data_IF_143808897434
#
_entry.id   IF_143808897434
#
_cell.length_a   1.000
_cell.length_b   1.000
_cell.length_c   1.000
_cell.angle_alpha   90.00
_cell.angle_beta   90.00
_cell.angle_gamma   90.00
#
_symmetry.space_group_name_H-M   'P 1'
#
loop_
_entity.id
_entity.type
_entity.pdbx_description
1 polymer ?
#
# COMPACT_ATOMS: atom_id res chain seq x y z
N UNK A 1 2.81 9.69 12.88
CA UNK A 1 1.79 8.83 13.00
C UNK A 1 2.30 7.38 13.40
N UNK A 2 2.31 6.85 14.46
CA UNK A 2 2.84 5.94 14.70
C UNK A 2 1.24 5.32 14.47
N UNK A 3 1.23 3.96 13.87
CA UNK A 3 -0.51 3.16 14.33
C UNK A 3 -0.07 2.02 15.14
N UNK A 4 -0.57 1.72 15.97
CA UNK A 4 -0.43 0.75 16.58
C UNK A 4 -1.45 -0.09 16.65
N UNK A 5 -1.70 -1.24 16.15
CA UNK A 5 -2.76 -2.22 15.67
C UNK A 5 -3.34 -2.77 17.22
N UNK A 6 -4.15 -2.55 17.77
CA UNK A 6 -4.53 -3.14 19.12
C UNK A 6 -5.64 -4.20 19.15
N UNK A 7 -6.22 -3.77 17.86
CA UNK A 7 -7.50 -4.63 17.24
C UNK A 7 -7.61 -5.55 16.08
N UNK A 8 -8.70 -6.59 16.12
CA UNK A 8 -8.30 -7.16 14.96
C UNK A 8 -9.11 -5.83 13.80
N UNK A 9 -8.75 -5.39 12.93
CA UNK A 9 -9.10 -4.45 11.81
C UNK A 9 -10.04 -5.03 11.17
N UNK A 10 -10.26 -6.44 10.92
CA UNK A 10 -11.44 -6.76 9.93
C UNK A 10 -12.74 -6.59 10.40
N UNK A 11 -12.89 -6.04 11.60
CA UNK A 11 -14.03 -6.14 12.51
C UNK A 11 -14.32 -4.14 12.28
N UNK A 12 -13.38 -3.36 11.88
CA UNK A 12 -13.48 -1.94 12.11
C UNK A 12 -14.37 -1.63 10.92
N UNK A 13 -14.72 -2.34 9.62
CA UNK A 13 -15.64 -1.73 8.53
C UNK A 13 -15.62 -2.91 7.48
N UNK A 14 -16.52 -2.60 6.10
CA UNK A 14 -16.53 -3.39 5.11
C UNK A 14 -15.67 -2.31 3.60
N UNK A 15 -15.21 -3.68 2.75
CA UNK A 15 -14.75 -4.95 2.67
C UNK A 15 -13.74 -5.20 3.66
N UNK A 16 -13.80 -6.46 4.39
CA UNK A 16 -12.81 -6.66 5.05
C UNK A 16 -11.02 -6.80 4.51
N UNK A 17 -11.63 -7.09 3.22
CA UNK A 17 -10.09 -7.43 2.19
C UNK A 17 -9.68 -6.15 2.17
N UNK A 18 -10.06 -5.17 2.74
CA UNK A 18 -9.44 -3.38 2.53
C UNK A 18 -8.41 -3.83 3.74
N UNK A 19 -9.17 -4.55 4.66
CA UNK A 19 -8.49 -3.84 6.24
C UNK A 19 -7.43 -4.95 6.10
N UNK A 20 -7.54 -6.16 5.33
CA UNK A 20 -6.59 -7.08 5.03
C UNK A 20 -4.67 -6.61 4.61
N UNK A 21 -5.51 -5.57 3.42
CA UNK A 21 -4.24 -4.82 2.93
C UNK A 21 -4.00 -3.93 3.83
N UNK A 22 -4.71 -3.19 4.43
CA UNK A 22 -4.48 -1.87 5.70
C UNK A 22 -3.56 -2.83 6.69
N UNK A 23 -3.95 -3.73 7.37
CA UNK A 23 -3.23 -4.46 8.23
C UNK A 23 -1.67 -4.98 7.81
N UNK A 24 -1.66 -5.04 6.36
CA UNK A 24 -0.18 -5.69 6.32
C UNK A 24 0.67 -5.06 5.49
N UNK A 25 -0.12 -3.36 5.34
CA UNK A 25 0.61 -2.40 5.21
C UNK A 25 1.31 -1.64 6.24
N UNK A 26 0.66 -1.37 7.28
CA UNK A 26 0.75 -0.87 8.24
C UNK A 26 1.77 -1.77 9.44
N UNK A 27 2.17 -3.14 8.80
CA UNK A 27 3.34 -3.96 9.25
C UNK A 27 4.53 -3.63 8.26
N UNK A 28 4.71 -3.15 6.97
CA UNK A 28 5.58 -2.81 7.03
C UNK A 28 6.21 -1.22 7.14
N UNK A 29 7.66 -0.50 7.90
CA UNK A 29 7.81 0.20 8.05
C UNK A 29 8.19 1.17 6.64
N UNK A 30 7.63 2.04 6.55
CA UNK A 30 7.81 3.40 4.84
C UNK A 30 8.03 4.38 5.73
N UNK A 31 8.76 5.00 6.03
CA UNK A 31 9.15 6.77 6.34
C UNK A 31 9.60 7.04 5.01
N UNK A 32 9.33 7.97 4.90
CA UNK A 32 9.54 8.95 3.47
C UNK A 32 10.94 8.87 3.37
N UNK A 33 11.67 8.24 2.11
CA UNK A 33 12.70 7.95 1.68
C UNK A 33 13.21 6.66 1.79
N UNK A 34 12.39 5.86 2.48
CA UNK A 34 12.29 4.25 2.82
C UNK A 34 11.29 3.59 2.31
N UNK A 35 11.01 3.77 0.96
CA UNK A 35 9.38 2.83 0.34
C UNK A 35 9.79 1.91 -0.08
N UNK A 36 11.24 0.81 -0.44
CA UNK A 36 11.85 0.28 -1.28
C UNK A 36 10.96 -0.97 -0.52
N UNK A 37 10.73 -1.30 0.85
CA UNK A 37 9.58 -2.70 1.12
C UNK A 37 8.56 -2.74 1.14
N UNK A 38 7.89 -1.82 1.05
CA UNK A 38 6.60 -1.27 0.73
C UNK A 38 6.33 -0.78 -0.86
N UNK A 39 7.12 -0.69 -1.83
CA UNK A 39 7.29 -1.06 -3.18
C UNK A 39 7.24 -2.48 -3.51
N UNK A 40 8.21 -3.36 -2.85
CA UNK A 40 8.23 -4.38 -3.35
C UNK A 40 6.77 -5.20 -2.79
N UNK A 41 6.26 -5.05 -1.83
CA UNK A 41 5.00 -5.62 -1.65
C UNK A 41 3.80 -5.42 -2.20
N UNK A 42 3.80 -4.01 -2.87
CA UNK A 42 2.59 -3.85 -3.58
C UNK A 42 3.15 -4.71 -4.87
N UNK A 43 4.20 -4.68 -5.26
CA UNK A 43 4.74 -5.18 -6.65
C UNK A 43 4.18 -6.79 -6.55
N UNK A 44 5.12 -7.58 -5.36
CA UNK A 44 4.36 -8.71 -5.68
C UNK A 44 2.92 -9.09 -5.25
N UNK A 45 2.22 -7.79 -4.71
CA UNK A 45 0.62 -8.56 -4.83
C UNK A 45 0.33 -8.21 -6.08
N UNK A 46 0.55 -7.52 -6.87
CA UNK A 46 -0.01 -7.11 -8.34
C UNK A 46 0.36 -8.61 -9.25
N UNK A 47 1.83 -8.88 -8.74
CA UNK A 47 2.12 -10.14 -9.48
C UNK A 47 1.59 -11.57 -9.25
N UNK A 48 0.35 -11.46 -8.45
CA UNK A 48 -0.50 -12.87 -7.93
C UNK A 48 -1.63 -12.22 -8.61
N UNK A 49 -1.98 -11.62 -8.97
CA UNK A 49 -3.05 -11.35 -9.82
C UNK A 49 -2.51 -10.88 -11.60
N UNK A 50 -1.49 -11.29 -11.68
CA UNK A 50 -1.12 -11.20 -13.39
C UNK A 50 -1.24 -9.45 -13.77
N UNK A 51 -0.95 -8.60 -12.90
CA UNK A 51 -1.42 -7.72 -13.65
C UNK A 51 0.45 -6.64 -13.77
N UNK A 52 0.62 -6.16 -14.99
CA UNK A 52 1.85 -5.33 -15.62
C UNK A 52 1.79 -4.17 -14.70
N UNK A 53 3.18 -4.46 -14.00
CA UNK A 53 3.73 -3.13 -13.24
C UNK A 53 4.64 -2.69 -14.06
N UNK A 54 4.58 -1.09 -13.66
CA UNK A 54 6.42 -0.73 -14.27
C UNK A 54 6.24 -0.03 -12.83
N UNK A 55 8.00 0.29 -12.59
CA UNK A 55 8.36 1.32 -11.76
C UNK A 55 9.29 2.65 -12.41
N UNK A 56 9.30 4.19 -12.25
CA UNK A 56 10.30 4.81 -13.07
C UNK A 56 11.37 4.92 -12.27
N UNK A 57 12.17 5.97 -12.82
CA UNK A 57 13.21 6.48 -12.27
C UNK A 57 13.44 7.30 -10.99
N UNK A 58 12.54 7.80 -10.48
CA UNK A 58 12.24 8.52 -9.27
C UNK A 58 11.62 7.26 -8.01
N UNK A 59 11.05 5.90 -8.90
CA UNK A 59 10.85 4.81 -7.95
C UNK A 59 9.62 5.05 -7.39
N UNK A 60 8.33 5.18 -8.15
CA UNK A 60 7.04 5.64 -8.28
C UNK A 60 6.57 4.02 -8.83
N UNK A 61 5.49 3.67 -8.43
CA UNK A 61 5.42 2.64 -8.98
C UNK A 61 3.16 2.44 -9.97
N UNK A 62 3.28 2.15 -11.06
CA UNK A 62 2.19 2.18 -11.43
C UNK A 62 1.83 0.73 -11.61
N UNK A 63 0.51 0.14 -11.22
CA UNK A 63 -0.05 -1.10 -12.20
C UNK A 63 -1.10 -0.69 -12.68
N UNK A 64 -0.73 -1.71 -13.49
CA UNK A 64 -2.42 -1.37 -14.98
C UNK A 64 -3.09 -2.54 -14.64
N UNK A 65 -4.48 -2.59 -14.23
CA UNK A 65 -5.43 -3.49 -13.95
C UNK A 65 -6.05 -3.76 -15.22
N UNK A 66 -6.21 -4.33 -15.80
CA UNK A 66 -7.69 -4.45 -17.26
C UNK A 66 -9.01 -4.65 -16.94
N UNK A 67 -9.42 -4.22 -17.29
CA UNK A 67 -11.21 -4.51 -17.75
C UNK A 67 -11.61 -5.70 -17.94
N UNK A 68 -12.22 -5.96 -16.81
CA UNK A 68 -13.18 -7.49 -16.66
C UNK A 68 -14.05 -7.68 -17.40
N UNK A 69 -14.72 -6.60 -17.70
CA UNK A 69 -15.74 -6.52 -19.01
C UNK A 69 -14.93 -6.87 -19.78
N UNK A 70 -15.79 -7.46 -21.47
CA UNK A 70 -15.30 -7.50 -22.84
C UNK A 70 -15.01 -5.68 -23.11
N UNK A 71 -14.62 -5.74 -24.35
CA UNK A 71 -13.37 -4.52 -25.10
C UNK A 71 -15.70 -3.68 -25.30
N UNK A 72 -15.88 -2.36 -24.32
CA UNK A 72 -16.86 -1.76 -24.71
C UNK A 72 -16.32 -0.66 -25.81
N UNK A 73 -17.14 -0.35 -27.12
CA UNK A 73 -16.58 0.62 -27.60
C UNK A 73 -16.28 1.41 -27.31
N UNK A 74 -16.41 2.39 -26.40
CA UNK A 74 -15.11 3.65 -25.60
C UNK A 74 -15.15 3.24 -24.24
N UNK A 75 -13.73 2.80 -23.85
CA UNK A 75 -13.23 2.63 -22.69
C UNK A 75 -13.00 3.97 -22.00
N UNK A 76 -13.27 3.96 -20.35
CA UNK A 76 -12.47 5.17 -19.86
C UNK A 76 -11.79 4.43 -19.11
N UNK A 77 -10.09 5.18 -19.50
CA UNK A 77 -9.39 4.65 -18.25
C UNK A 77 -9.64 5.35 -17.34
N UNK A 78 -9.28 5.01 -15.69
CA UNK A 78 -9.19 5.41 -14.63
C UNK A 78 -8.18 5.62 -14.16
N UNK A 79 -7.76 6.18 -12.92
CA UNK A 79 -6.35 6.45 -12.44
C UNK A 79 -6.63 6.21 -10.62
N UNK A 80 -6.19 5.70 -10.11
CA UNK A 80 -6.17 6.32 -8.66
C UNK A 80 -4.97 6.31 -8.47
N UNK A 81 -4.94 7.45 -7.36
CA UNK A 81 -3.60 7.70 -7.23
C UNK A 81 -3.15 7.82 -5.59
N UNK A 82 -1.92 7.49 -4.69
CA UNK A 82 -2.10 7.37 -3.39
C UNK A 82 -0.66 7.77 -3.22
N UNK A 83 0.25 7.98 -2.18
CA UNK A 83 1.52 8.36 -1.87
C UNK A 83 1.87 7.26 -0.76
N UNK A 84 2.95 6.37 -0.88
CA UNK A 84 3.49 5.13 -0.19
C UNK A 84 3.67 4.97 1.17
N UNK A 85 4.66 6.66 0.83
CA UNK A 85 5.32 6.74 2.56
C UNK A 85 4.49 7.29 3.80
N UNK A 86 5.22 7.46 5.19
CA UNK A 86 4.33 7.77 6.02
C UNK A 86 5.41 8.83 6.90
N UNK A 87 4.49 9.79 7.72
CA UNK A 87 5.12 11.04 8.14
C UNK A 87 5.32 10.14 9.63
N UNK A 88 6.22 10.09 10.00
CA UNK A 88 7.13 9.31 11.24
C UNK A 88 7.52 10.20 12.18
N UNK A 89 6.47 10.48 13.47
CA UNK A 89 6.40 11.21 14.12
C UNK A 89 5.60 10.17 15.54
N UNK A 90 6.35 10.26 16.82
CA UNK A 90 6.25 9.41 18.17
C UNK A 90 6.36 10.67 19.04
N UNK A 91 5.59 10.49 20.17
CA UNK A 91 6.04 11.20 21.62
C UNK A 91 7.23 10.36 21.85
N UNK A 92 7.49 11.63 22.90
CA UNK A 92 8.93 11.37 23.66
C UNK A 92 8.94 10.12 24.75
N UNK A 93 8.16 9.71 25.09
CA UNK A 93 7.39 8.37 26.14
C UNK A 93 7.44 7.53 25.18
N UNK A 94 7.54 7.15 23.93
CA UNK A 94 7.14 5.84 22.97
C UNK A 94 8.46 5.96 22.43
N UNK A 95 9.20 4.32 22.54
CA UNK A 95 9.78 4.02 22.39
C UNK A 95 10.01 2.78 21.05
N UNK A 96 10.27 3.67 20.00
CA UNK A 96 9.61 3.46 18.69
C UNK A 96 10.65 3.35 17.48
N UNK A 97 11.02 2.48 16.95
CA UNK A 97 12.19 2.41 15.97
C UNK A 97 11.66 1.99 14.29
N UNK A 98 10.93 3.57 13.80
CA UNK A 98 10.54 3.70 12.40
C UNK A 98 10.75 3.00 11.19
N UNK A 99 12.55 1.88 11.41
CA UNK A 99 13.02 1.51 10.87
C UNK A 99 13.12 -0.09 10.42
N UNK A 100 12.34 -0.06 11.32
CA UNK A 100 12.05 -2.07 11.88
C UNK A 100 10.82 -2.59 12.42
N UNK A 101 10.33 -0.80 13.30
CA UNK A 101 8.82 -1.64 13.87
C UNK A 101 7.56 -0.77 12.90
N UNK A 102 7.12 -1.93 13.12
CA UNK A 102 5.64 -1.53 12.14
C UNK A 102 4.77 -0.80 13.61
#
# INVERSE_FOLDING_TARGET
MYVRIVQDLKKVGTPADFWDYFDKICKIPRSTGKEDQIREFIKKEADKFGFQTEIDEIKNIAIYIPSTNKPLKKQTKIIIQSHMDMVCIKDDSIDHDFSKDP
#
